data_IF_581972874451
#
_entry.id   IF_581972874451
#
_cell.length_a   1.000
_cell.length_b   1.000
_cell.length_c   1.000
_cell.angle_alpha   90.00
_cell.angle_beta   90.00
_cell.angle_gamma   90.00
#
_symmetry.space_group_name_H-M   'P 1'
#
loop_
_entity.id
_entity.type
_entity.pdbx_description
1 polymer ?
#
# COMPACT_ATOMS: atom_id res chain seq x y z
N UNK A 1 18.76 6.32 -8.23
CA UNK A 1 17.29 5.70 -8.66
C UNK A 1 16.41 6.37 -8.63
N UNK A 2 15.06 6.19 -9.63
CA UNK A 2 14.37 6.92 -10.35
C UNK A 2 13.43 6.67 -9.35
N UNK A 3 13.12 7.79 -8.36
CA UNK A 3 11.66 7.24 -6.91
C UNK A 3 10.42 7.97 -8.05
N UNK A 4 9.21 7.67 -7.63
CA UNK A 4 8.54 7.70 -8.42
C UNK A 4 7.24 8.92 -7.78
N UNK A 5 7.05 10.06 -8.00
CA UNK A 5 6.64 10.97 -7.54
C UNK A 5 5.20 11.35 -8.17
N UNK A 6 3.97 10.95 -8.28
CA UNK A 6 2.82 11.39 -9.29
C UNK A 6 2.07 12.48 -8.48
N UNK A 7 1.95 13.27 -9.64
CA UNK A 7 1.37 14.34 -9.81
C UNK A 7 0.15 14.22 -8.72
N UNK A 8 -0.62 15.63 -8.18
CA UNK A 8 -1.89 15.21 -7.30
C UNK A 8 -2.43 16.68 -7.41
N UNK A 9 -3.85 16.58 -7.36
CA UNK A 9 -4.65 15.69 -6.95
C UNK A 9 -4.86 14.29 -7.52
N UNK A 10 -4.61 14.42 -8.91
CA UNK A 10 -5.36 13.75 -9.91
C UNK A 10 -4.46 13.23 -11.29
N UNK A 11 -3.69 11.86 -11.29
CA UNK A 11 -3.05 11.46 -12.31
C UNK A 11 -3.38 10.31 -13.50
N UNK A 12 -2.72 10.27 -14.66
CA UNK A 12 -3.29 9.15 -15.42
C UNK A 12 -3.87 9.90 -16.34
N UNK A 13 -5.42 8.90 -17.00
CA UNK A 13 -5.21 7.86 -16.74
C UNK A 13 -3.64 6.91 -16.99
N UNK A 14 -3.99 5.42 -16.07
CA UNK A 14 -2.70 4.46 -16.55
C UNK A 14 -3.48 3.11 -16.75
N UNK A 15 -2.73 2.56 -17.45
CA UNK A 15 -3.33 1.05 -17.37
C UNK A 15 -2.60 -0.09 -16.39
N UNK A 16 -3.36 0.00 -15.72
CA UNK A 16 -3.38 -0.96 -14.81
C UNK A 16 -3.16 -2.33 -15.00
N UNK A 17 -2.58 -3.30 -14.91
CA UNK A 17 -2.60 -4.70 -14.94
C UNK A 17 -3.85 -5.68 -14.35
N UNK A 18 -4.53 -5.06 -12.88
CA UNK A 18 -5.03 -5.58 -12.60
C UNK A 18 -6.74 -5.12 -12.13
N UNK A 19 -6.51 -3.78 -12.54
CA UNK A 19 -7.52 -2.81 -12.23
C UNK A 19 -8.41 -2.50 -13.65
N UNK A 20 -7.47 -2.30 -15.17
CA UNK A 20 -7.60 -1.68 -15.84
C UNK A 20 -7.49 -0.25 -16.14
N UNK A 21 -8.54 0.76 -16.76
CA UNK A 21 -8.34 1.79 -17.30
C UNK A 21 -8.21 2.68 -15.97
N UNK A 22 -6.86 3.27 -14.93
CA UNK A 22 -7.16 3.57 -13.77
C UNK A 22 -7.03 4.99 -13.84
N UNK A 23 -7.67 5.83 -13.26
CA UNK A 23 -7.69 7.35 -12.76
C UNK A 23 -7.06 7.07 -11.70
N UNK A 24 -5.94 7.82 -11.29
CA UNK A 24 -5.48 8.28 -9.97
C UNK A 24 -5.53 8.86 -9.16
N UNK A 25 -6.22 9.02 -7.96
CA UNK A 25 -6.37 9.95 -6.97
C UNK A 25 -5.45 10.30 -5.95
N UNK A 26 -4.24 11.19 -5.96
CA UNK A 26 -3.49 11.35 -4.88
C UNK A 26 -3.75 12.52 -4.06
N UNK A 27 -4.02 12.60 -2.48
CA UNK A 27 -4.33 13.05 -1.35
C UNK A 27 -3.36 13.76 -0.76
N UNK A 28 -1.93 13.38 -1.32
CA UNK A 28 -0.84 13.62 -0.47
C UNK A 28 0.30 14.93 -1.79
N UNK A 29 1.16 15.45 -1.14
CA UNK A 29 1.50 16.73 -2.54
C UNK A 29 2.31 16.26 -3.39
N UNK A 30 2.14 16.88 -4.19
CA UNK A 30 2.83 16.85 -5.26
C UNK A 30 4.30 16.92 -5.73
N UNK A 31 4.65 17.91 -4.71
CA UNK A 31 6.39 17.30 -4.92
C UNK A 31 7.14 16.65 -3.51
N UNK A 32 6.64 15.46 -2.74
CA UNK A 32 7.18 15.01 -2.07
C UNK A 32 5.91 13.87 -1.24
N UNK A 33 6.43 12.92 -0.72
CA UNK A 33 5.72 11.26 0.06
C UNK A 33 5.87 12.06 1.77
N UNK A 34 4.33 11.67 1.77
CA UNK A 34 3.74 11.77 3.38
C UNK A 34 3.20 10.17 3.68
N UNK A 35 3.30 9.30 4.13
CA UNK A 35 3.08 7.89 4.58
C UNK A 35 3.48 7.55 5.97
N UNK A 36 2.83 7.20 6.87
CA UNK A 36 2.89 6.70 7.93
C UNK A 36 3.81 5.25 7.97
N UNK A 37 3.96 4.49 6.81
CA UNK A 37 5.33 3.40 6.51
C UNK A 37 6.00 4.09 5.69
N UNK A 38 7.62 3.52 5.57
CA UNK A 38 8.70 3.78 5.31
C UNK A 38 9.35 2.86 4.30
N UNK A 39 8.52 1.89 3.57
CA UNK A 39 8.81 0.69 3.22
C UNK A 39 10.21 0.53 2.41
N UNK A 40 11.11 -0.40 2.42
CA UNK A 40 12.31 -0.08 1.70
C UNK A 40 11.94 -0.53 0.48
N UNK A 41 10.56 -1.18 -0.08
CA UNK A 41 10.75 -1.54 -1.34
C UNK A 41 9.72 -0.28 -2.12
N UNK A 42 9.44 0.48 -1.25
CA UNK A 42 8.26 1.79 -2.24
C UNK A 42 8.83 2.43 -3.21
N UNK A 43 8.07 2.19 -4.71
CA UNK A 43 8.28 2.86 -5.55
C UNK A 43 8.11 4.54 -5.39
N UNK A 44 8.12 5.20 -4.23
CA UNK A 44 8.25 6.59 -4.40
C UNK A 44 9.31 6.81 -2.67
N UNK A 45 9.89 5.98 -2.68
CA UNK A 45 11.43 6.26 -2.07
C UNK A 45 11.00 6.27 -0.62
N UNK A 46 11.89 6.60 0.21
CA UNK A 46 11.45 6.93 1.39
C UNK A 46 10.93 8.51 1.78
N UNK A 47 10.34 8.59 3.21
CA UNK A 47 9.96 9.64 3.52
C UNK A 47 11.15 10.56 3.74
N UNK A 48 12.19 10.21 3.95
CA UNK A 48 13.70 11.38 4.26
C UNK A 48 13.78 11.88 3.09
N UNK A 49 13.38 11.40 1.76
CA UNK A 49 14.00 12.11 0.42
C UNK A 49 13.46 12.47 -0.04
N UNK A 50 12.02 12.39 0.02
CA UNK A 50 10.98 13.35 -0.17
C UNK A 50 9.94 14.28 0.70
N UNK A 51 10.66 14.64 1.34
CA UNK A 51 10.09 15.76 2.12
C UNK A 51 9.37 16.77 1.59
N UNK A 52 7.98 16.93 1.49
CA UNK A 52 7.04 17.79 0.65
C UNK A 52 7.16 19.26 1.36
N UNK A 53 7.47 20.21 0.11
CA UNK A 53 7.22 21.83 0.99
C UNK A 53 5.99 22.26 0.42
N UNK A 54 5.21 21.81 -0.66
CA UNK A 54 3.43 21.70 -0.41
C UNK A 54 3.03 21.54 0.41
N UNK A 55 1.78 22.12 0.58
CA UNK A 55 0.39 21.54 1.27
C UNK A 55 -0.28 20.15 0.95
N UNK A 56 -0.84 19.43 1.47
CA UNK A 56 -1.91 18.71 1.26
C UNK A 56 -3.18 19.36 0.36
N UNK A 57 -4.02 18.36 -0.97
CA UNK A 57 -4.66 19.29 -1.61
C UNK A 57 -5.90 19.49 -0.92
N UNK A 58 -6.54 20.28 -0.63
CA UNK A 58 -7.86 20.47 -0.20
C UNK A 58 -9.19 19.50 -0.96
N UNK A 59 -9.91 19.29 0.00
CA UNK A 59 -10.86 18.69 -0.16
C UNK A 59 -11.55 19.15 -1.49
N UNK A 60 -11.98 20.58 -1.59
CA UNK A 60 -12.36 21.07 -2.67
C UNK A 60 -11.19 21.37 -3.82
N UNK A 61 -10.17 21.05 -3.84
CA UNK A 61 -9.45 21.03 -4.75
C UNK A 61 -9.12 19.34 -5.67
N UNK A 62 -9.21 18.81 -4.95
CA UNK A 62 -9.43 17.07 -4.80
C UNK A 62 -10.81 17.19 -5.92
N UNK A 63 -11.90 17.32 -5.46
CA UNK A 63 -13.45 17.34 -6.40
C UNK A 63 -13.08 17.87 -7.28
N UNK A 64 -12.96 19.76 -7.10
CA UNK A 64 -12.32 20.02 -8.68
C UNK A 64 -12.00 19.48 -9.76
N UNK A 65 -10.85 19.07 -9.33
CA UNK A 65 -9.71 18.91 -10.44
C UNK A 65 -9.83 17.24 -10.82
N UNK A 66 -10.41 16.24 -10.35
CA UNK A 66 -11.37 14.90 -10.02
C UNK A 66 -12.44 15.44 -11.38
N UNK A 67 -13.59 16.49 -11.14
CA UNK A 67 -14.54 16.36 -11.92
C UNK A 67 -14.18 16.79 -13.43
N UNK A 68 -12.92 18.24 -13.57
CA UNK A 68 -12.39 18.54 -14.57
C UNK A 68 -11.80 17.16 -15.61
N UNK A 69 -11.05 16.50 -14.85
CA UNK A 69 -10.52 15.49 -15.44
C UNK A 69 -11.63 14.65 -16.17
N UNK A 70 -12.77 13.83 -15.54
CA UNK A 70 -14.13 13.06 -15.77
C UNK A 70 -14.55 13.60 -16.67
N UNK A 71 -14.78 14.68 -16.90
CA UNK A 71 -15.61 15.63 -18.17
C UNK A 71 -14.73 15.49 -19.39
N UNK A 72 -13.52 15.63 -19.32
CA UNK A 72 -12.14 15.69 -20.32
C UNK A 72 -12.41 14.17 -20.57
N UNK A 73 -12.34 13.02 -20.17
CA UNK A 73 -12.54 11.67 -20.63
C UNK A 73 -13.52 11.47 -21.36
N UNK A 74 -15.00 12.06 -20.58
CA UNK A 74 -15.90 11.64 -21.17
C UNK A 74 -15.95 12.33 -22.27
N UNK A 75 -16.28 13.47 -22.67
CA UNK A 75 -15.48 13.95 -24.19
C UNK A 75 -15.01 13.76 -24.69
N UNK A 76 -13.79 12.90 -24.45
CA UNK A 76 -13.03 11.98 -25.55
C UNK A 76 -13.97 10.26 -25.69
N UNK A 77 -14.85 9.93 -24.83
CA UNK A 77 -15.41 8.64 -25.21
C UNK A 77 -14.39 7.71 -24.17
N UNK A 78 -13.31 7.80 -23.46
CA UNK A 78 -12.02 6.70 -22.94
C UNK A 78 -12.78 7.45 -21.20
N UNK A 79 -13.71 6.70 -20.34
CA UNK A 79 -13.88 6.70 -19.40
C UNK A 79 -13.35 5.49 -18.65
N UNK A 80 -12.66 5.83 -17.46
CA UNK A 80 -11.86 5.17 -16.50
C UNK A 80 -12.86 3.93 -16.07
N UNK A 81 -11.90 2.56 -15.94
CA UNK A 81 -12.57 1.25 -15.60
C UNK A 81 -12.96 1.57 -13.71
N UNK A 82 -11.69 2.30 -13.22
CA UNK A 82 -11.18 2.38 -12.15
C UNK A 82 -11.01 4.03 -11.42
N UNK A 83 -11.58 4.38 -10.39
CA UNK A 83 -10.93 5.70 -9.83
C UNK A 83 -10.29 5.34 -8.71
N UNK A 84 -8.87 5.15 -8.47
CA UNK A 84 -7.96 4.87 -7.13
C UNK A 84 -7.10 5.67 -6.50
N UNK A 85 -7.38 5.59 -5.22
CA UNK A 85 -6.86 6.44 -4.29
C UNK A 85 -5.39 5.73 -3.87
N UNK A 86 -4.35 6.01 -4.53
CA UNK A 86 -2.79 5.78 -4.07
C UNK A 86 -1.95 7.24 -4.74
N UNK A 87 -0.70 6.95 -5.01
CA UNK A 87 0.16 7.67 -4.84
C UNK A 87 1.10 8.04 -3.98
N UNK A 88 1.78 9.38 -3.37
CA UNK A 88 2.90 9.87 -2.86
C UNK A 88 2.79 9.31 -1.35
N UNK A 89 2.24 8.06 -1.13
CA UNK A 89 2.11 7.68 0.42
C UNK A 89 0.91 7.38 1.07
N UNK A 90 0.70 7.44 1.75
CA UNK A 90 -1.00 6.84 2.50
C UNK A 90 -2.34 7.42 2.73
N UNK A 91 -2.90 7.47 1.73
CA UNK A 91 -4.52 8.60 1.30
C UNK A 91 -5.16 8.38 2.71
N UNK A 92 -5.16 7.75 3.45
CA UNK A 92 -5.97 7.39 4.46
C UNK A 92 -5.03 8.31 6.13
N UNK A 93 -3.92 9.08 5.56
CA UNK A 93 -3.42 10.15 6.74
C UNK A 93 -4.18 11.55 6.17
N UNK A 94 -4.25 11.38 5.06
CA UNK A 94 -5.64 12.85 4.52
C UNK A 94 -6.61 13.32 5.61
N UNK A 95 -7.04 14.08 6.18
CA UNK A 95 -7.34 14.30 7.49
C UNK A 95 -8.62 14.74 7.01
N UNK A 96 -9.19 14.76 6.05
CA UNK A 96 -11.03 14.99 5.30
C UNK A 96 -10.65 13.55 4.14
N UNK A 97 -9.91 12.24 4.41
CA UNK A 97 -10.50 11.17 4.16
C UNK A 97 -11.98 10.66 3.71
N UNK A 98 -12.50 11.15 5.25
CA UNK A 98 -14.05 10.28 4.72
C UNK A 98 -14.68 11.40 3.50
N UNK A 99 -14.41 12.53 3.86
CA UNK A 99 -15.51 13.68 2.93
C UNK A 99 -15.18 13.45 1.63
N UNK A 100 -13.56 13.14 1.09
CA UNK A 100 -12.99 13.13 -0.15
C UNK A 100 -13.69 11.62 -0.78
N UNK A 101 -13.86 10.91 -0.26
CA UNK A 101 -14.33 9.41 -0.31
C UNK A 101 -16.02 10.21 -0.98
N UNK A 102 -16.63 10.66 0.22
CA UNK A 102 -18.27 11.08 -0.56
C UNK A 102 -18.17 11.70 -2.29
N UNK A 103 -17.48 12.72 -1.93
CA UNK A 103 -17.41 13.47 -3.38
C UNK A 103 -16.65 12.89 -4.42
N UNK A 104 -15.80 11.69 -4.27
CA UNK A 104 -15.57 10.65 -5.36
C UNK A 104 -16.55 9.93 -5.93
N UNK A 105 -17.33 9.05 -5.13
CA UNK A 105 -18.02 8.63 -5.20
C UNK A 105 -19.20 9.07 -5.52
N UNK A 106 -20.00 10.47 -5.39
CA UNK A 106 -20.70 11.48 -6.15
C UNK A 106 -20.25 11.61 -7.36
N UNK A 107 -19.54 12.16 -7.26
CA UNK A 107 -18.81 12.34 -9.12
C UNK A 107 -18.21 11.24 -9.82
N UNK A 108 -17.80 9.84 -9.37
CA UNK A 108 -18.10 8.68 -10.21
C UNK A 108 -19.79 8.46 -10.44
N UNK A 109 -20.61 8.68 -9.81
CA UNK A 109 -22.05 7.80 -10.58
C UNK A 109 -22.54 9.17 -11.29
N UNK A 110 -22.10 10.33 -11.30
CA UNK A 110 -22.29 11.44 -11.83
C UNK A 110 -21.62 10.97 -13.66
N UNK A 111 -20.58 11.07 -13.38
CA UNK A 111 -19.41 10.98 -14.80
C UNK A 111 -19.33 9.38 -15.43
N UNK A 112 -19.12 8.71 -14.70
CA UNK A 112 -18.63 6.79 -14.87
C UNK A 112 -19.22 6.03 -14.32
N UNK A 113 -20.71 6.20 -13.60
CA UNK A 113 -21.47 5.22 -12.91
C UNK A 113 -20.58 3.56 -13.01
N UNK A 114 -20.32 3.40 -14.26
CA UNK A 114 -19.77 1.83 -13.81
C UNK A 114 -18.36 1.98 -13.52
N UNK A 115 -17.14 2.65 -12.98
CA UNK A 115 -16.46 2.74 -12.36
C UNK A 115 -16.38 2.62 -11.07
N UNK A 116 -15.28 1.45 -10.85
CA UNK A 116 -14.95 1.46 -9.46
C UNK A 116 -14.33 2.31 -8.20
N UNK A 117 -14.86 2.13 -7.22
CA UNK A 117 -13.65 3.34 -6.37
C UNK A 117 -12.89 2.39 -5.68
N UNK A 118 -11.66 2.51 -6.23
CA UNK A 118 -10.64 1.42 -5.12
C UNK A 118 -9.68 2.70 -4.06
N UNK A 119 -8.98 1.97 -3.17
CA UNK A 119 -8.34 2.37 -1.64
C UNK A 119 -7.41 1.17 -1.93
N UNK A 120 -6.27 2.02 -1.95
CA UNK A 120 -4.74 1.40 -1.74
C UNK A 120 -4.54 1.90 -0.29
N UNK A 121 -4.52 1.29 0.98
CA UNK A 121 -4.19 1.61 2.27
C UNK A 121 -2.72 0.95 2.74
N UNK A 122 -1.53 0.98 3.17
CA UNK A 122 -1.24 0.40 4.27
C UNK A 122 -1.95 -0.26 5.63
N UNK A 123 -3.22 0.07 5.70
CA UNK A 123 -3.75 -0.57 7.10
C UNK A 123 -3.60 0.58 8.15
N UNK A 124 -2.56 1.20 8.24
CA UNK A 124 -2.45 2.16 9.81
C UNK A 124 -3.46 2.83 10.33
N UNK A 125 -3.78 3.32 9.59
CA UNK A 125 -5.32 4.35 9.95
C UNK A 125 -6.79 3.94 9.76
N UNK A 126 -7.06 1.97 10.00
CA UNK A 126 -8.04 1.60 10.02
C UNK A 126 -8.76 1.70 11.28
N UNK A 127 -8.15 1.97 12.05
CA UNK A 127 -8.39 2.07 13.68
C UNK A 127 -9.29 3.10 14.51
N UNK A 128 -9.42 4.07 13.39
CA UNK A 128 -9.85 5.58 12.99
C UNK A 128 -11.78 4.78 12.71
N UNK A 129 -12.76 4.98 13.28
CA UNK A 129 -14.09 5.23 12.56
C UNK A 129 -14.14 5.31 11.57
N UNK A 130 -14.02 6.71 11.62
CA UNK A 130 -14.34 7.88 10.29
C UNK A 130 -13.71 7.02 9.12
N UNK A 131 -12.73 6.29 9.10
CA UNK A 131 -11.68 6.00 8.14
C UNK A 131 -12.58 4.88 7.56
N UNK A 132 -12.64 3.44 8.71
CA UNK A 132 -13.28 2.53 9.05
C UNK A 132 -14.87 2.42 7.99
N UNK A 133 -15.92 3.16 8.03
CA UNK A 133 -16.73 3.74 7.78
C UNK A 133 -16.81 4.22 6.28
N UNK A 134 -15.54 4.96 5.96
CA UNK A 134 -15.49 5.04 4.07
C UNK A 134 -14.69 4.61 3.53
N UNK A 135 -14.24 3.50 4.41
CA UNK A 135 -13.12 2.35 3.27
C UNK A 135 -14.97 1.32 3.47
N UNK A 136 -15.64 1.23 4.02
CA UNK A 136 -16.84 0.44 3.95
C UNK A 136 -17.98 0.87 2.63
N UNK A 137 -17.13 2.17 1.95
CA UNK A 137 -18.25 2.54 0.88
C UNK A 137 -17.81 2.43 -0.24
N UNK A 138 -16.03 2.28 -0.40
CA UNK A 138 -16.04 2.13 -1.59
C UNK A 138 -16.12 0.64 -2.24
N UNK A 139 -15.78 0.32 -3.63
CA UNK A 139 -15.90 -1.08 -4.15
C UNK A 139 -14.54 -1.75 -4.07
N UNK A 140 -13.65 -1.44 -3.65
CA UNK A 140 -12.32 -2.63 -3.42
C UNK A 140 -11.82 -1.60 -2.33
N UNK A 141 -12.11 -2.56 -1.30
CA UNK A 141 -11.14 -1.81 -0.13
C UNK A 141 -9.70 -2.92 0.42
N UNK A 142 -8.60 -2.12 -0.44
CA UNK A 142 -7.54 -3.01 -0.80
C UNK A 142 -6.24 -2.64 0.65
N UNK A 143 -5.89 -3.57 1.36
CA UNK A 143 -5.48 -3.56 2.45
C UNK A 143 -4.41 -4.15 2.46
N UNK A 144 -3.19 -3.73 3.16
CA UNK A 144 -1.79 -4.13 2.91
C UNK A 144 -1.95 -4.80 4.57
N UNK A 145 -1.32 -6.10 3.89
CA UNK A 145 -0.65 -7.63 5.11
C UNK A 145 0.39 -8.14 4.41
N UNK A 146 1.82 -7.72 4.72
CA UNK A 146 2.95 -8.34 4.18
C UNK A 146 3.67 -9.06 5.08
N UNK A 147 3.09 -9.44 6.22
CA UNK A 147 3.29 -10.33 7.20
C UNK A 147 2.66 -9.97 8.31
N UNK A 148 2.50 -11.25 9.44
CA UNK A 148 2.63 -10.80 10.90
C UNK A 148 3.52 -11.05 11.96
N UNK A 149 4.50 -11.05 11.45
CA UNK A 149 6.19 -11.06 12.11
C UNK A 149 6.59 -9.38 12.45
N UNK A 150 6.44 -9.07 13.93
CA UNK A 150 6.68 -8.09 13.83
C UNK A 150 7.62 -6.98 13.67
N UNK A 151 9.30 -8.35 13.91
CA UNK A 151 10.52 -7.97 13.15
C UNK A 151 10.73 -7.56 11.58
N UNK A 152 10.19 -8.45 10.97
CA UNK A 152 10.10 -8.19 9.49
C UNK A 152 9.12 -6.70 9.18
N UNK A 153 8.19 -6.55 10.12
CA UNK A 153 7.42 -5.58 10.12
C UNK A 153 7.80 -4.26 10.64
N UNK A 154 8.93 -4.39 11.07
CA UNK A 154 9.95 -3.12 11.62
C UNK A 154 11.05 -3.05 10.78
N UNK A 155 11.89 -4.14 9.75
CA UNK A 155 12.84 -4.28 8.95
C UNK A 155 12.25 -3.55 7.72
N UNK A 156 11.02 -4.15 7.03
CA UNK A 156 10.97 -3.67 5.64
C UNK A 156 9.85 -2.81 5.71
N UNK A 157 8.51 -2.46 6.32
CA UNK A 157 7.63 -1.69 6.30
C UNK A 157 8.17 -0.45 7.10
N UNK A 158 8.82 -0.45 8.21
CA UNK A 158 9.15 0.86 9.01
C UNK A 158 8.51 1.38 9.20
N UNK A 159 7.48 1.10 10.47
CA UNK A 159 6.11 2.34 10.59
C UNK A 159 6.84 3.53 11.62
N UNK A 160 6.31 4.46 10.81
CA UNK A 160 6.87 6.07 11.79
C UNK A 160 5.96 5.97 12.90
N UNK A 161 5.42 4.85 13.65
CA UNK A 161 5.38 5.02 14.61
C UNK A 161 4.71 3.61 15.36
N UNK A 162 3.85 3.71 17.27
CA UNK A 162 3.39 1.84 17.42
C UNK A 162 2.45 1.31 16.18
N UNK A 163 3.23 0.00 15.59
CA UNK A 163 2.02 -0.61 15.33
C UNK A 163 2.50 -2.13 15.67
N UNK A 164 0.63 -2.59 15.74
CA UNK A 164 0.47 -3.70 16.77
C UNK A 164 -0.40 -4.09 15.47
N UNK A 165 0.08 -5.49 14.81
CA UNK A 165 -0.01 -6.24 13.75
C UNK A 165 -1.23 -7.33 14.01
N UNK A 166 -1.43 -7.66 15.57
CA UNK A 166 -2.67 -8.41 15.89
C UNK A 166 -3.53 -7.52 16.12
N UNK A 167 -3.52 -5.87 16.67
CA UNK A 167 -4.67 -4.81 16.78
C UNK A 167 -5.20 -4.74 14.96
N UNK A 168 -4.55 -4.33 13.86
CA UNK A 168 -4.38 -4.58 12.74
C UNK A 168 -5.70 -5.45 12.15
N UNK A 169 -5.27 -6.86 12.39
CA UNK A 169 -5.69 -7.74 11.80
C UNK A 169 -6.96 -8.29 12.73
N UNK A 170 -6.98 -7.77 13.89
CA UNK A 170 -8.79 -7.63 14.66
C UNK A 170 -9.60 -7.03 14.03
N UNK A 171 -9.07 -5.33 13.19
CA UNK A 171 -9.61 -4.51 12.94
C UNK A 171 -9.77 -5.02 11.21
N UNK A 172 -8.79 -5.39 10.29
CA UNK A 172 -9.33 -5.80 9.63
C UNK A 172 -10.45 -6.92 9.66
N UNK A 173 -10.94 -8.01 10.34
CA UNK A 173 -12.01 -8.35 10.42
C UNK A 173 -13.60 -7.92 10.62
N UNK A 174 -13.29 -6.76 11.37
CA UNK A 174 -14.58 -5.90 11.50
C UNK A 174 -14.75 -5.46 10.11
N UNK A 175 -14.48 -5.48 8.80
CA UNK A 175 -15.09 -5.21 7.92
C UNK A 175 -15.77 -6.47 7.01
N UNK A 176 -16.19 -7.13 7.84
CA UNK A 176 -16.71 -8.72 7.77
C UNK A 176 -16.55 -8.83 6.21
N UNK A 177 -15.49 -9.02 5.65
CA UNK A 177 -15.46 -9.80 4.45
C UNK A 177 -15.05 -8.77 2.95
N UNK A 178 -16.01 -7.64 3.82
CA UNK A 178 -15.50 -6.26 2.47
C UNK A 178 -14.08 -5.52 2.62
N UNK A 179 -13.05 -6.96 2.21
CA UNK A 179 -11.76 -6.28 2.14
C UNK A 179 -11.09 -7.35 1.11
N UNK A 180 -10.22 -6.64 0.51
CA UNK A 180 -9.05 -7.67 -0.36
C UNK A 180 -7.67 -7.18 0.22
N UNK A 181 -7.10 -7.98 0.89
CA UNK A 181 -5.66 -8.04 1.36
C UNK A 181 -5.08 -8.06 -0.12
N UNK A 182 -3.84 -7.53 0.26
CA UNK A 182 -2.41 -6.76 -0.91
C UNK A 182 -1.06 -7.35 -0.12
N UNK A 183 -0.43 -8.68 -0.64
CA UNK A 183 0.74 -8.74 0.03
C UNK A 183 1.71 -8.92 -1.06
N UNK A 184 2.94 -8.36 -0.99
CA UNK A 184 4.37 -8.15 -1.50
C UNK A 184 4.78 -9.05 -0.99
N UNK A 185 5.38 -10.07 -1.73
CA UNK A 185 6.48 -10.96 -1.19
C UNK A 185 7.38 -11.21 -2.31
N UNK A 186 8.36 -11.14 -1.58
CA UNK A 186 9.96 -10.48 -1.78
C UNK A 186 10.93 -11.45 -1.52
N UNK A 187 12.40 -11.38 -1.83
CA UNK A 187 13.28 -11.97 -1.54
C UNK A 187 14.68 -10.69 -1.49
N UNK A 188 15.63 -11.49 -0.44
CA UNK A 188 16.99 -10.21 -0.60
C UNK A 188 17.46 -10.65 0.37
N UNK A 189 18.81 -9.66 0.60
CA UNK A 189 19.57 -9.03 1.86
C UNK A 189 19.75 -7.52 1.79
N UNK A 190 19.31 -7.24 2.70
CA UNK A 190 19.77 -5.47 3.16
C UNK A 190 20.87 -5.58 4.13
N UNK A 191 21.76 -4.70 4.43
CA UNK A 191 22.53 -3.95 5.03
C UNK A 191 21.62 -3.07 6.67
N UNK A 192 22.05 -3.96 7.38
CA UNK A 192 21.44 -3.03 8.69
C UNK A 192 21.16 -2.00 8.82
N UNK A 193 22.58 -1.15 8.15
CA UNK A 193 22.06 0.36 8.66
C UNK A 193 21.33 1.08 7.68
N UNK A 194 20.69 0.38 6.53
CA UNK A 194 19.56 0.64 5.52
C UNK A 194 18.30 0.52 6.20
N UNK A 195 18.09 -0.63 7.30
CA UNK A 195 16.48 -0.31 7.97
C UNK A 195 16.20 0.49 8.82
N UNK A 196 17.38 1.70 9.14
CA UNK A 196 16.83 3.04 9.93
C UNK A 196 16.37 2.63 11.38
N UNK A 197 16.60 1.28 11.96
CA UNK A 197 16.76 1.13 13.58
C UNK A 197 18.14 2.16 14.12
N UNK A 198 17.76 3.30 14.00
CA UNK A 198 18.68 3.87 15.56
C UNK A 198 18.79 3.44 16.96
N UNK A 199 19.28 1.94 17.33
CA UNK A 199 19.18 1.54 18.92
C UNK A 199 20.06 3.17 19.56
N UNK A 200 19.85 3.56 20.50
CA UNK A 200 20.29 4.56 21.58
C UNK A 200 21.57 3.32 22.10
N UNK A 201 22.82 3.14 21.55
CA UNK A 201 23.51 2.62 22.32
C UNK A 201 24.19 3.45 23.61
N UNK A 202 23.93 2.81 24.66
CA UNK A 202 24.72 3.28 25.72
C UNK A 202 26.19 2.80 25.51
N UNK A 203 26.81 3.98 25.88
CA UNK A 203 28.14 3.93 25.87
C UNK A 203 29.02 2.69 26.41
N UNK A 204 29.43 2.12 24.95
CA UNK A 204 30.83 0.78 25.60
C UNK A 204 31.43 1.42 24.03
N UNK A 205 32.57 1.48 24.37
CA UNK A 205 33.80 1.71 23.04
C UNK A 205 34.84 0.55 22.58
N UNK A 206 34.20 -0.71 22.68
CA UNK A 206 34.82 -1.61 22.15
C UNK A 206 35.02 -1.66 20.78
N UNK A 207 36.16 -1.48 19.88
CA UNK A 207 36.09 -1.48 18.91
C UNK A 207 36.30 -3.43 17.92
N UNK A 208 35.09 -3.44 17.79
CA UNK A 208 34.96 -4.41 17.03
C UNK A 208 35.15 -3.69 15.21
N UNK A 209 35.95 -4.37 14.50
CA UNK A 209 35.77 -4.49 13.25
C UNK A 209 34.86 -5.54 12.48
N UNK A 210 33.82 -4.27 12.52
CA UNK A 210 32.37 -4.61 12.04
C UNK A 210 32.26 -5.70 10.62
N UNK A 211 31.99 -6.97 10.69
CA UNK A 211 31.33 -7.68 9.93
C UNK A 211 30.07 -6.74 9.44
N UNK A 212 29.48 -5.98 8.72
CA UNK A 212 28.40 -5.52 8.52
C UNK A 212 27.36 -6.44 8.01
N UNK A 213 26.65 -6.97 9.12
CA UNK A 213 25.63 -8.18 8.76
C UNK A 213 24.74 -7.52 8.10
N UNK A 214 24.58 -8.43 7.11
CA UNK A 214 23.21 -8.35 6.08
C UNK A 214 21.86 -9.49 6.97
N UNK A 215 21.29 -8.82 6.81
CA UNK A 215 19.75 -9.25 7.15
C UNK A 215 18.82 -9.62 5.99
N UNK A 216 18.58 -10.91 6.49
CA UNK A 216 17.74 -11.72 5.27
C UNK A 216 16.07 -10.69 5.45
N UNK A 217 15.41 -10.18 3.99
CA UNK A 217 14.21 -9.75 4.17
C UNK A 217 13.34 -10.68 3.20
N UNK A 218 13.45 -12.25 3.02
CA UNK A 218 12.63 -13.02 2.90
C UNK A 218 11.35 -13.65 3.32
N UNK A 219 10.46 -12.75 2.55
CA UNK A 219 9.18 -13.21 3.44
C UNK A 219 8.18 -14.55 2.50
N UNK A 220 8.88 -15.17 1.64
CA UNK A 220 8.77 -16.34 0.64
C UNK A 220 8.37 -17.53 1.59
N UNK A 221 9.46 -17.81 2.59
CA UNK A 221 9.61 -18.98 3.48
C UNK A 221 8.31 -19.01 4.42
N UNK A 222 8.24 -20.86 4.97
CA UNK A 222 7.25 -21.10 5.48
C UNK A 222 7.04 -20.22 6.97
N UNK A 223 8.01 -20.26 7.93
CA UNK A 223 7.66 -18.86 8.89
C UNK A 223 7.14 -17.92 8.47
N UNK A 224 7.27 -17.29 7.74
CA UNK A 224 6.35 -16.15 6.83
C UNK A 224 5.09 -16.51 6.83
N UNK A 225 4.83 -17.86 5.48
CA UNK A 225 3.66 -17.60 4.70
C UNK A 225 2.71 -18.83 6.10
N UNK A 226 3.09 -19.26 6.20
CA UNK A 226 1.93 -20.34 7.15
C UNK A 226 1.39 -19.01 8.43
N UNK A 227 2.16 -18.44 9.38
CA UNK A 227 1.66 -17.43 10.41
C UNK A 227 0.61 -16.48 9.36
N UNK A 228 1.07 -15.60 8.37
CA UNK A 228 0.55 -14.61 7.18
C UNK A 228 -1.08 -15.56 7.06
N UNK A 229 -1.23 -16.97 6.12
CA UNK A 229 -1.90 -17.29 5.68
C UNK A 229 -2.96 -17.61 6.66
N UNK A 230 -2.97 -18.13 8.29
CA UNK A 230 -3.75 -18.26 9.12
C UNK A 230 -4.53 -17.09 9.64
N UNK A 231 -3.96 -15.86 9.62
CA UNK A 231 -4.37 -14.73 9.87
C UNK A 231 -5.24 -14.71 8.52
N UNK A 232 -4.65 -14.53 7.11
CA UNK A 232 -5.59 -14.63 6.35
C UNK A 232 -7.06 -15.41 6.27
N UNK A 233 -7.16 -16.41 6.47
CA UNK A 233 -8.19 -17.29 7.15
C UNK A 233 -9.31 -16.71 8.31
N UNK A 234 -8.59 -16.38 8.63
CA UNK A 234 -9.00 -15.69 10.23
C UNK A 234 -9.91 -13.91 9.63
N UNK A 235 -8.82 -13.54 9.14
CA UNK A 235 -9.65 -12.13 8.39
C UNK A 235 -10.85 -12.43 7.66
N UNK A 236 -11.14 -13.29 6.54
CA UNK A 236 -11.88 -14.01 5.52
C UNK A 236 -12.16 -12.92 4.84
N UNK A 237 -11.39 -12.16 4.13
CA UNK A 237 -11.59 -11.68 3.01
C UNK A 237 -11.74 -11.84 1.79
N UNK A 238 -12.79 -10.73 0.90
CA UNK A 238 -13.67 -11.51 -0.72
C UNK A 238 -12.10 -11.53 -1.44
N UNK A 239 -10.77 -11.48 -1.22
CA UNK A 239 -9.92 -11.85 -2.66
C UNK A 239 -8.50 -11.17 -1.54
N UNK A 240 -7.15 -12.05 -1.62
CA UNK A 240 -6.08 -11.81 -1.93
C UNK A 240 -5.31 -11.63 -3.00
N UNK A 241 -4.66 -10.51 -3.26
CA UNK A 241 -3.46 -9.94 -4.01
C UNK A 241 -2.12 -10.32 -4.05
N UNK A 242 -1.68 -11.15 -4.55
CA UNK A 242 -0.46 -11.21 -3.79
C UNK A 242 0.55 -10.62 -5.49
N UNK A 243 1.76 -9.71 -5.12
CA UNK A 243 2.93 -9.40 -5.98
C UNK A 243 4.44 -9.49 -5.11
N UNK A 244 4.57 -9.09 -6.56
CA UNK A 244 6.28 -9.15 -6.33
C UNK A 244 6.88 -7.46 -6.82
N UNK A 245 8.18 -7.18 -6.59
CA UNK A 245 8.82 -6.31 -6.96
C UNK A 245 8.51 -6.04 -8.77
N UNK A 246 8.28 -5.01 -8.90
CA UNK A 246 8.28 -4.94 -10.55
C UNK A 246 8.94 -3.55 -11.03
N UNK A 247 9.56 -2.76 -10.36
CA UNK A 247 10.15 -1.74 -10.42
C UNK A 247 11.42 -1.44 -9.64
N UNK A 248 11.94 -0.50 -9.78
CA UNK A 248 13.30 0.28 -8.86
C UNK A 248 12.92 0.28 -7.22
N UNK A 249 13.39 -0.44 -6.95
CA UNK A 249 13.15 0.26 -4.90
C UNK A 249 14.20 0.89 -4.47
N UNK A 250 14.44 2.07 -2.88
CA UNK A 250 14.79 2.59 -2.95
C UNK A 250 16.47 1.98 -2.10
N UNK A 251 16.34 0.40 -1.62
CA UNK A 251 17.08 0.07 -0.90
C UNK A 251 17.09 -1.17 -2.18
N UNK A 252 18.39 -1.28 -2.24
CA UNK A 252 19.46 -2.41 -2.97
C UNK A 252 19.75 -3.59 -2.40
N UNK A 253 20.01 -4.78 -2.99
CA UNK A 253 19.72 -5.99 -2.86
C UNK A 253 18.39 -6.85 -2.68
N UNK A 254 17.18 -6.08 -3.01
CA UNK A 254 15.94 -6.28 -2.80
C UNK A 254 15.87 -7.45 -4.27
N UNK A 255 15.61 -9.10 -4.29
CA UNK A 255 15.37 -9.96 -5.29
C UNK A 255 13.50 -10.11 -5.39
N UNK A 256 12.84 -9.80 -6.41
CA UNK A 256 11.51 -10.70 -6.50
C UNK A 256 11.63 -11.84 -6.09
N UNK A 257 10.33 -12.23 -5.58
CA UNK A 257 9.92 -13.86 -5.60
C UNK A 257 9.98 -14.17 -6.77
N UNK A 258 10.09 -15.35 -6.93
CA UNK A 258 9.79 -16.43 -8.39
C UNK A 258 8.61 -16.53 -8.95
N UNK A 259 8.20 -17.24 -9.63
CA UNK A 259 6.81 -17.04 -10.51
C UNK A 259 6.76 -18.29 -9.25
N UNK A 260 7.01 -19.69 -9.31
CA UNK A 260 6.71 -20.56 -8.57
C UNK A 260 6.59 -20.06 -7.03
N UNK A 261 7.26 -19.63 -6.12
CA UNK A 261 6.93 -19.43 -5.26
C UNK A 261 5.46 -18.31 -4.93
N UNK A 262 5.35 -17.98 -5.82
CA UNK A 262 4.36 -16.92 -5.76
C UNK A 262 2.91 -18.14 -6.79
N UNK A 263 3.59 -18.90 -7.41
CA UNK A 263 2.08 -19.86 -7.59
C UNK A 263 1.69 -20.43 -6.91
N UNK A 264 2.60 -21.15 -5.97
CA UNK A 264 2.67 -22.05 -4.52
C UNK A 264 1.85 -21.56 -3.44
N UNK A 265 2.38 -20.22 -3.25
CA UNK A 265 1.13 -19.53 -2.27
C UNK A 265 0.12 -19.29 -2.64
N UNK A 266 -0.11 -18.35 -3.73
CA UNK A 266 -1.55 -18.28 -4.30
C UNK A 266 -2.58 -19.64 -4.27
N UNK A 267 -1.96 -20.63 -4.82
CA UNK A 267 -2.66 -22.03 -4.39
C UNK A 267 -3.13 -22.52 -3.46
N UNK A 268 -2.08 -22.03 -2.06
CA UNK A 268 -2.49 -22.15 -1.20
C UNK A 268 -3.75 -21.64 -0.34
N UNK A 269 -3.43 -20.33 -0.86
CA UNK A 269 -5.16 -19.43 -0.56
C UNK A 269 -6.03 -19.73 -1.36
N UNK A 270 -6.54 -20.42 -1.92
CA UNK A 270 -7.26 -20.72 -3.46
C UNK A 270 -7.86 -21.93 -2.52
N UNK A 271 -6.91 -23.17 -1.91
CA UNK A 271 -7.19 -24.41 -1.52
C UNK A 271 -7.72 -24.15 -0.07
N UNK A 272 -7.70 -22.50 0.63
CA UNK A 272 -8.17 -22.39 1.93
C UNK A 272 -9.42 -21.75 1.85
N UNK A 273 -10.09 -21.95 0.43
CA UNK A 273 -11.53 -21.39 -0.27
C UNK A 273 -11.71 -19.73 -0.05
N UNK A 274 -10.41 -19.29 -0.48
CA UNK A 274 -10.12 -17.54 -0.84
C UNK A 274 -9.94 -17.76 -1.94
N UNK A 275 -10.42 -16.37 -3.18
CA UNK A 275 -10.02 -16.16 -4.13
C UNK A 275 -8.51 -15.54 -4.03
N UNK A 276 -8.05 -15.67 -5.25
CA UNK A 276 -6.48 -15.19 -4.87
C UNK A 276 -5.61 -15.15 -6.47
N UNK A 277 -5.37 -13.46 -6.75
CA UNK A 277 -4.59 -13.93 -7.72
C UNK A 277 -2.68 -13.28 -7.30
N UNK A 278 -2.00 -13.57 -8.33
CA UNK A 278 -0.76 -13.32 -8.11
C UNK A 278 -0.03 -12.39 -9.69
N UNK A 279 0.87 -11.19 -9.44
CA UNK A 279 1.06 -10.48 -10.20
C UNK A 279 2.74 -10.23 -10.25
N UNK A 280 3.32 -10.48 -11.68
CA UNK A 280 4.76 -11.30 -11.41
C UNK A 280 5.19 -9.97 -11.59
#
# INVERSE_FOLDING_TARGET
MSTIIYPSPVFGPVHSRRLGISLGINLLPADGKVCSFDCIYCECGFNEDHRPTLPLPTREEVAAKLEEKLQQMAAEGQLPDVLTFAGNGEPTCHPNFPEIIDDVIRLRDQYCPKAKVSVLSNSTMIHRQAVHDALMRVDNNILKLDTVDPIYINNVDHPNGTYDVNLIIDRMKAFNGHIIIQTMFMRGEVRRQETGVRRQESGDRSRETGDRSRESVDNTGEEYVCPWLEAVKAIKPQQVMIYTIDRETPTQGLLKATHEQLDAIRDRVIAAGIPCTASY
#
